data_IF_016779823102
#
_entry.id   IF_016779823102
#
_cell.length_a   1.000
_cell.length_b   1.000
_cell.length_c   1.000
_cell.angle_alpha   90.00
_cell.angle_beta   90.00
_cell.angle_gamma   90.00
#
_symmetry.space_group_name_H-M   'P 1'
#
loop_
_entity.id
_entity.type
_entity.pdbx_description
1 polymer ?
#
# COMPACT_ATOMS: atom_id res chain seq x y z
N UNK A 1 -0.26 13.08 8.19
CA UNK A 1 -0.83 11.84 8.05
C UNK A 1 -0.35 10.77 8.86
N UNK A 2 0.89 10.30 8.56
CA UNK A 2 1.59 9.00 9.35
C UNK A 2 3.14 10.07 9.75
N UNK A 3 3.31 9.76 10.97
CA UNK A 3 4.90 9.82 11.59
C UNK A 3 6.49 9.61 10.71
N UNK A 4 6.02 8.11 10.26
CA UNK A 4 6.77 7.40 9.16
C UNK A 4 6.25 6.77 8.37
N UNK A 5 6.91 6.66 7.40
CA UNK A 5 6.32 5.42 6.03
C UNK A 5 7.73 4.99 5.76
N UNK A 6 7.79 3.25 6.28
CA UNK A 6 8.24 2.72 5.94
C UNK A 6 8.27 2.11 5.00
N UNK A 7 9.21 1.92 3.74
CA UNK A 7 9.23 1.09 2.40
C UNK A 7 10.48 -0.05 2.74
N UNK A 8 9.65 -1.55 2.43
CA UNK A 8 10.77 -2.53 2.45
C UNK A 8 11.45 -2.45 0.99
N UNK A 9 12.71 -2.77 1.15
CA UNK A 9 13.62 -3.03 -0.14
C UNK A 9 13.00 -3.56 -1.48
N UNK A 10 12.36 -4.75 -1.56
CA UNK A 10 11.80 -5.59 -1.97
C UNK A 10 10.57 -4.36 -2.75
N UNK A 11 9.90 -3.84 -2.20
CA UNK A 11 8.81 -2.78 -2.35
C UNK A 11 9.61 -1.74 -3.31
N UNK A 12 10.61 -0.90 -2.97
CA UNK A 12 11.42 -0.25 -3.47
C UNK A 12 11.90 -0.45 -5.15
N UNK A 13 12.16 -1.64 -4.77
CA UNK A 13 12.67 -2.61 -5.66
C UNK A 13 11.87 -2.62 -7.11
N UNK A 14 10.89 -2.83 -6.92
CA UNK A 14 9.49 -3.26 -7.71
C UNK A 14 8.73 -1.64 -8.32
N UNK A 15 8.94 -0.89 -7.26
CA UNK A 15 8.25 0.47 -7.72
C UNK A 15 9.55 0.96 -8.75
N UNK A 16 10.59 1.31 -8.36
CA UNK A 16 11.55 1.61 -9.36
C UNK A 16 11.80 0.82 -10.85
N UNK A 17 11.57 -0.57 -10.74
CA UNK A 17 11.30 -1.16 -11.80
C UNK A 17 10.65 -0.77 -12.95
N UNK A 18 9.32 0.27 -12.17
CA UNK A 18 8.44 0.70 -12.97
C UNK A 18 7.04 -0.16 -12.88
N UNK A 19 7.07 -1.32 -12.42
CA UNK A 19 6.07 -2.58 -12.57
C UNK A 19 5.24 -2.57 -14.02
N UNK A 20 4.45 -2.42 -14.33
CA UNK A 20 3.81 -3.10 -15.51
C UNK A 20 3.72 -2.11 -16.29
N UNK A 21 3.64 0.06 -15.74
CA UNK A 21 2.83 0.77 -16.10
C UNK A 21 4.17 1.75 -16.40
N UNK A 22 4.80 1.81 -15.17
CA UNK A 22 6.05 2.67 -14.73
C UNK A 22 5.29 4.16 -13.84
N UNK A 23 3.41 4.09 -13.74
CA UNK A 23 3.18 5.13 -12.96
C UNK A 23 3.42 4.89 -11.99
N UNK A 24 3.87 6.32 -11.73
CA UNK A 24 4.11 6.77 -9.87
C UNK A 24 5.85 6.41 -9.58
N UNK A 25 6.70 6.22 -10.63
CA UNK A 25 8.14 5.89 -10.17
C UNK A 25 8.45 7.45 -10.20
N UNK A 26 8.08 8.47 -10.80
CA UNK A 26 8.82 9.66 -10.42
C UNK A 26 8.32 10.58 -9.28
N UNK A 27 6.77 10.73 -8.73
CA UNK A 27 6.40 10.64 -7.33
C UNK A 27 7.18 9.96 -6.25
N UNK A 28 7.70 8.36 -6.74
CA UNK A 28 8.16 7.77 -5.41
C UNK A 28 9.75 7.99 -5.01
N UNK A 29 10.47 8.55 -6.44
CA UNK A 29 11.51 9.16 -6.32
C UNK A 29 11.88 10.12 -5.75
N UNK A 30 10.49 11.01 -5.72
CA UNK A 30 10.82 12.78 -5.72
C UNK A 30 10.37 12.53 -4.19
N UNK A 31 9.81 11.39 -3.39
CA UNK A 31 9.28 11.58 -2.37
C UNK A 31 10.96 11.05 -1.48
N UNK A 32 11.51 12.15 -0.63
CA UNK A 32 12.69 12.22 0.10
C UNK A 32 12.26 11.66 2.10
N UNK A 33 10.93 12.03 2.02
CA UNK A 33 10.67 11.64 3.30
C UNK A 33 9.96 10.00 3.60
N UNK A 34 10.38 9.53 2.81
CA UNK A 34 9.84 8.03 2.51
C UNK A 34 11.27 7.05 3.55
N UNK A 35 10.52 6.51 4.11
CA UNK A 35 12.41 6.00 5.20
C UNK A 35 12.22 3.96 4.34
N UNK A 36 13.12 4.27 3.22
CA UNK A 36 13.23 2.75 2.41
C UNK A 36 14.33 2.13 3.11
N UNK A 37 14.13 1.17 3.22
CA UNK A 37 15.20 -0.42 3.52
C UNK A 37 16.01 -0.79 2.53
N UNK A 38 17.20 -0.50 3.32
CA UNK A 38 18.46 -1.05 1.72
C UNK A 38 19.02 -1.86 1.89
N UNK A 39 18.05 -2.95 2.75
CA UNK A 39 18.56 -4.69 2.30
C UNK A 39 16.93 -5.48 2.41
N UNK A 40 17.51 -6.62 1.93
CA UNK A 40 15.94 -7.47 1.74
C UNK A 40 15.94 -8.09 3.52
N UNK A 41 14.56 -8.39 3.40
CA UNK A 41 14.29 -8.50 4.64
C UNK A 41 13.69 -10.21 4.88
N UNK A 42 14.89 -10.80 5.65
CA UNK A 42 14.56 -12.68 5.59
C UNK A 42 12.65 -13.22 5.54
N UNK A 43 12.35 -13.45 4.87
CA UNK A 43 10.65 -13.89 4.77
C UNK A 43 10.52 -15.11 5.98
N UNK A 44 9.19 -15.31 6.70
CA UNK A 44 9.07 -16.23 6.95
C UNK A 44 8.34 -17.47 6.14
N UNK A 45 8.26 -19.18 5.83
CA UNK A 45 8.71 -19.82 4.90
C UNK A 45 7.19 -19.95 3.99
N UNK A 46 5.84 -19.44 5.05
CA UNK A 46 4.59 -19.55 4.56
C UNK A 46 3.93 -17.93 3.77
N UNK A 47 5.03 -17.11 4.13
CA UNK A 47 4.83 -15.81 3.35
C UNK A 47 5.62 -16.00 2.43
N UNK A 48 6.65 -16.84 1.93
CA UNK A 48 7.48 -16.56 0.84
C UNK A 48 6.64 -17.45 -0.13
N UNK A 49 5.98 -18.79 0.62
CA UNK A 49 5.20 -19.27 -0.67
C UNK A 49 4.04 -18.74 -0.88
N UNK A 50 3.31 -18.05 -0.20
CA UNK A 50 2.07 -17.49 -0.15
C UNK A 50 1.61 -16.40 -1.11
N UNK A 51 2.88 -15.44 -0.73
CA UNK A 51 2.95 -13.89 -1.05
C UNK A 51 3.62 -13.72 -2.28
N UNK A 52 3.82 -12.35 -3.10
CA UNK A 52 4.91 -12.07 -3.91
C UNK A 52 5.60 -11.31 -2.73
N UNK A 53 6.82 -11.13 -3.38
CA UNK A 53 8.34 -10.64 -2.23
C UNK A 53 8.19 -9.48 -2.04
N UNK A 54 7.28 -8.33 -2.66
CA UNK A 54 6.56 -7.11 -1.98
C UNK A 54 5.72 -7.19 -1.08
N UNK A 55 4.83 -8.07 -1.18
CA UNK A 55 3.71 -8.37 0.25
C UNK A 55 4.31 -8.88 1.28
N UNK A 56 5.04 -9.92 0.69
CA UNK A 56 5.43 -10.79 1.80
C UNK A 56 6.64 -9.99 2.46
N UNK A 57 7.54 -8.77 1.79
CA UNK A 57 8.30 -8.18 2.82
C UNK A 57 7.50 -7.13 3.48
N UNK A 58 6.38 -6.49 3.39
CA UNK A 58 5.88 -5.67 4.06
C UNK A 58 5.07 -6.45 5.43
N UNK A 59 4.68 -7.64 5.36
CA UNK A 59 3.88 -7.96 6.03
C UNK A 59 5.00 -8.58 7.46
N UNK A 60 6.43 -8.86 6.77
CA UNK A 60 7.76 -9.40 7.74
C UNK A 60 8.21 -8.44 8.20
N UNK A 61 8.51 -7.16 7.67
CA UNK A 61 8.79 -5.83 8.15
C UNK A 61 8.05 -5.40 8.87
N UNK A 62 6.95 -5.51 9.35
CA UNK A 62 5.62 -4.83 9.92
C UNK A 62 5.97 -5.90 11.46
N UNK A 63 5.97 -7.18 10.97
CA UNK A 63 6.19 -8.39 12.27
C UNK A 63 7.22 -7.76 12.73
N UNK A 64 8.51 -7.87 12.05
CA UNK A 64 10.08 -7.93 12.96
C UNK A 64 10.29 -6.47 13.62
N UNK A 65 9.56 -5.11 13.38
CA UNK A 65 9.74 -4.05 13.90
C UNK A 65 8.48 -3.66 14.58
N UNK A 66 7.84 -4.82 14.75
CA UNK A 66 6.25 -4.27 15.81
C UNK A 66 5.29 -2.96 15.56
N UNK A 67 5.15 -3.12 13.91
CA UNK A 67 4.61 -1.81 13.62
C UNK A 67 3.17 -2.66 13.45
N UNK A 68 1.96 -1.82 13.30
CA UNK A 68 0.74 -2.56 13.33
C UNK A 68 -0.09 -1.93 12.32
N UNK A 69 0.69 -1.30 11.63
CA UNK A 69 -0.12 -0.65 10.25
C UNK A 69 0.77 -1.41 9.03
N UNK A 70 -0.29 -1.77 8.06
CA UNK A 70 0.55 -1.96 6.58
C UNK A 70 -0.55 -0.94 5.73
N UNK A 71 0.32 -1.37 4.91
CA UNK A 71 -0.79 -0.54 3.32
C UNK A 71 -0.56 -1.53 2.54
N UNK A 72 -1.52 -2.19 2.04
CA UNK A 72 -2.03 -3.29 0.99
C UNK A 72 -3.31 -3.69 0.46
N UNK A 73 -3.03 -3.17 -0.97
CA UNK A 73 -4.17 -3.29 -1.71
C UNK A 73 -5.19 -4.88 -2.12
N UNK A 74 -4.23 -6.02 -2.25
CA UNK A 74 -4.21 -6.98 -3.09
C UNK A 74 -5.29 -7.97 -1.86
N UNK A 75 -6.03 -8.69 -1.88
CA UNK A 75 -6.82 -9.28 -1.14
C UNK A 75 -5.87 -10.70 -0.53
N UNK A 76 -5.32 -11.14 -1.09
CA UNK A 76 -4.77 -12.40 -0.63
C UNK A 76 -3.57 -11.80 0.68
N UNK A 77 -2.81 -10.82 0.12
CA UNK A 77 -1.96 -10.11 0.85
C UNK A 77 -2.51 -9.12 2.45
N UNK A 78 -3.94 -8.55 2.19
CA UNK A 78 -4.75 -8.00 2.72
C UNK A 78 -5.30 -9.74 4.25
N UNK A 79 -5.57 -10.59 3.65
CA UNK A 79 -5.95 -11.72 4.56
C UNK A 79 -5.09 -12.10 5.27
N UNK A 80 -4.10 -12.17 4.42
CA UNK A 80 -2.72 -12.95 4.96
C UNK A 80 -2.17 -11.64 6.61
N UNK A 81 -1.85 -10.49 6.07
CA UNK A 81 -1.88 -9.71 7.05
C UNK A 81 -2.79 -9.52 8.04
N UNK A 82 -4.16 -9.59 8.67
CA UNK A 82 -4.80 -9.86 9.17
C UNK A 82 -4.84 -11.07 9.97
N UNK A 83 -5.01 -12.16 9.67
CA UNK A 83 -4.46 -13.40 10.35
C UNK A 83 -2.76 -12.86 10.77
N UNK A 84 -2.20 -12.15 10.97
CA UNK A 84 -0.75 -12.30 11.58
C UNK A 84 -0.72 -11.09 12.28
N UNK A 85 -2.40 -11.02 12.94
CA UNK A 85 -2.48 -9.64 13.69
C UNK A 85 -1.93 -8.26 13.54
N UNK A 86 -1.87 -8.22 12.08
CA UNK A 86 -1.64 -6.40 11.81
C UNK A 86 -2.99 -5.49 11.33
N UNK A 87 -3.20 -4.42 11.15
CA UNK A 87 -4.06 -3.64 10.86
C UNK A 87 -3.68 -3.28 9.91
N UNK A 88 -4.68 -2.81 9.02
CA UNK A 88 -4.86 -3.25 7.75
C UNK A 88 -5.36 -1.48 6.86
N UNK A 89 -4.41 -0.54 6.17
CA UNK A 89 -5.29 -0.20 4.76
C UNK A 89 -4.78 -0.09 3.53
N UNK A 90 -4.77 0.86 2.63
CA UNK A 90 -5.07 0.52 1.31
C UNK A 90 -4.81 1.71 0.68
N UNK A 91 -4.77 2.06 -1.20
CA UNK A 91 -4.44 3.35 -0.99
C UNK A 91 -5.64 4.05 -1.16
N UNK A 92 -6.99 3.55 -1.56
CA UNK A 92 -8.77 4.12 -0.88
C UNK A 92 -8.35 4.67 0.62
N UNK A 93 -8.56 3.83 1.50
CA UNK A 93 -8.07 4.23 2.73
C UNK A 93 -7.53 5.12 2.98
N UNK A 94 -5.92 5.56 2.51
CA UNK A 94 -5.14 6.68 2.41
C UNK A 94 -5.77 8.23 2.01
N UNK A 95 -6.39 7.76 0.98
CA UNK A 95 -6.41 9.03 0.64
C UNK A 95 -8.43 9.54 0.72
N UNK A 96 -8.52 8.20 1.69
CA UNK A 96 -10.33 8.84 2.45
C UNK A 96 -9.60 9.86 3.65
N UNK A 97 -8.38 9.39 4.56
CA UNK A 97 -7.93 9.58 5.63
C UNK A 97 -7.83 11.16 4.98
N UNK A 98 -6.51 11.31 3.60
CA UNK A 98 -6.14 12.20 3.66
C UNK A 98 -7.30 13.72 3.60
N UNK A 99 -8.67 13.13 2.88
CA UNK A 99 -9.46 14.05 2.76
C UNK A 99 -10.09 14.69 4.24
N UNK A 100 -10.41 13.33 5.09
CA UNK A 100 -10.85 14.09 6.51
C UNK A 100 -9.86 14.83 7.15
N UNK A 101 -8.63 14.97 6.57
CA UNK A 101 -7.98 15.75 7.37
C UNK A 101 -7.16 17.23 6.99
N UNK A 102 -8.37 17.16 5.90
CA UNK A 102 -8.41 18.90 5.11
C UNK A 102 -7.52 18.66 3.88
N UNK A 103 -6.58 17.52 3.41
CA UNK A 103 -6.31 17.48 2.29
C UNK A 103 -6.98 17.80 0.82
N UNK A 104 -6.39 18.08 -0.21
CA UNK A 104 -7.66 18.30 -1.36
C UNK A 104 -7.18 17.13 -2.09
N UNK A 105 -8.36 16.23 -1.73
CA UNK A 105 -8.24 15.21 -2.81
C UNK A 105 -9.70 15.24 -4.11
N UNK A 106 -9.28 14.96 -4.97
CA UNK A 106 -10.56 14.30 -5.36
C UNK A 106 -10.43 12.64 -5.86
N UNK A 107 -11.52 11.97 -5.04
CA UNK A 107 -11.78 11.01 -4.77
C UNK A 107 -12.33 10.24 -6.44
N UNK A 108 -13.24 11.08 -6.84
CA UNK A 108 -13.80 10.03 -7.84
C UNK A 108 -12.47 9.98 -8.85
N UNK A 109 -12.01 11.35 -9.41
CA UNK A 109 -10.27 11.16 -9.98
C UNK A 109 -9.77 10.08 -9.85
N UNK A 110 -9.28 10.40 -8.44
CA UNK A 110 -8.27 9.33 -7.84
C UNK A 110 -8.92 7.40 -8.25
N UNK A 111 -9.57 7.58 -8.18
CA UNK A 111 -10.50 6.38 -8.41
C UNK A 111 -10.32 5.57 -9.90
N UNK A 112 -10.86 6.71 -10.88
CA UNK A 112 -10.82 6.31 -12.09
C UNK A 112 -9.30 6.08 -12.79
N UNK A 113 -8.28 6.97 -12.00
CA UNK A 113 -6.95 7.27 -12.65
C UNK A 113 -6.22 5.65 -12.06
N UNK A 114 -6.83 5.04 -10.63
CA UNK A 114 -6.29 3.40 -10.64
C UNK A 114 -7.20 3.26 -11.04
N UNK A 115 -8.06 2.67 -11.69
CA UNK A 115 -8.80 1.97 -12.33
C UNK A 115 -8.47 1.49 -14.13
N UNK A 116 -7.95 3.15 -14.59
CA UNK A 116 -7.19 3.00 -15.71
C UNK A 116 -5.79 2.47 -15.72
N UNK A 117 -4.89 2.60 -15.13
CA UNK A 117 -4.17 1.95 -14.06
C UNK A 117 -3.83 0.54 -14.38
N UNK A 118 -4.93 -0.09 -14.07
CA UNK A 118 -5.48 -1.72 -14.18
C UNK A 118 -5.26 -1.87 -12.56
N UNK A 119 -5.47 -1.24 -11.74
CA UNK A 119 -6.00 -1.68 -10.44
C UNK A 119 -7.47 -1.72 -10.04
N UNK A 120 -7.18 -3.17 -9.50
CA UNK A 120 -8.50 -3.82 -9.77
C UNK A 120 -9.95 -2.89 -8.00
N UNK A 121 -11.08 -2.58 -8.41
CA UNK A 121 -11.66 -2.36 -7.36
C UNK A 121 -12.88 -2.22 -7.49
N UNK A 122 -13.45 -2.87 -6.17
CA UNK A 122 -14.57 -3.75 -6.21
C UNK A 122 -15.42 -2.68 -5.73
N UNK A 123 -16.76 -2.75 -6.73
CA UNK A 123 -18.09 -1.46 -6.61
C UNK A 123 -18.69 -1.33 -5.36
N UNK A 124 -19.02 -2.20 -4.66
CA UNK A 124 -18.76 -1.93 -3.13
C UNK A 124 -18.07 -0.74 -2.38
N UNK A 125 -16.83 -0.90 -2.54
CA UNK A 125 -15.84 -0.83 -1.72
C UNK A 125 -15.83 1.08 -2.15
N UNK A 126 -16.02 0.67 -3.69
CA UNK A 126 -15.85 2.91 -4.47
C UNK A 126 -16.85 3.27 -3.60
N UNK A 127 -18.47 2.30 -3.55
CA UNK A 127 -19.65 3.43 -3.41
C UNK A 127 -19.49 3.70 -1.53
N UNK A 128 -18.99 2.62 -0.71
CA UNK A 128 -18.57 2.65 0.67
C UNK A 128 -17.95 4.05 0.74
N UNK A 129 -16.81 4.20 -0.26
CA UNK A 129 -15.61 5.17 0.27
C UNK A 129 -16.60 6.72 -0.48
N UNK A 130 -17.06 6.53 -1.07
CA UNK A 130 -17.70 7.95 -2.04
C UNK A 130 -18.90 8.25 -1.14
N UNK A 131 -19.35 7.44 -0.47
CA UNK A 131 -20.86 7.90 0.01
C UNK A 131 -20.40 8.64 1.62
N UNK A 132 -18.52 8.25 2.23
CA UNK A 132 -18.47 8.98 3.27
C UNK A 132 -17.46 10.62 2.81
N UNK A 133 -18.05 10.73 2.07
CA UNK A 133 -17.19 12.29 1.49
C UNK A 133 -18.41 13.34 0.72
N UNK A 134 -19.33 12.99 0.60
CA UNK A 134 -20.86 13.62 0.33
C UNK A 134 -21.57 14.36 1.44
#
# INVERSE_FOLDING_TARGET
MYVRVLVPFEVAQEVRAGGQTSFGVDAFQAADWLDIQDRPVTLLPFLKNSLDSGEASVIQTALNLSLPLVCIDEVVGRRTARLCGLNLTGSLGIMLKARQLGFTVDLPLAIENMRRHGIWLSPALIEAVLSQVQ
#
